data_IF_996143443767
#
_entry.id   IF_996143443767
#
_cell.length_a   1.000
_cell.length_b   1.000
_cell.length_c   1.000
_cell.angle_alpha   90.00
_cell.angle_beta   90.00
_cell.angle_gamma   90.00
#
_symmetry.space_group_name_H-M   'P 1'
#
loop_
_entity.id
_entity.type
_entity.pdbx_description
1 polymer ?
#
# COMPACT_ATOMS: atom_id res chain seq x y z
N UNK A 1 9.30 5.21 -0.84
CA UNK A 1 8.23 4.29 -1.45
C UNK A 1 6.14 5.08 -1.99
N UNK A 2 5.89 4.96 -2.87
CA UNK A 2 4.78 6.04 -3.11
C UNK A 2 3.30 5.11 -2.00
N UNK A 3 2.75 5.51 -1.55
CA UNK A 3 2.02 4.99 -0.83
C UNK A 3 0.10 5.70 -1.32
N UNK A 4 -0.50 4.55 -1.75
CA UNK A 4 -1.67 4.33 -1.84
C UNK A 4 -3.12 4.56 -0.86
N UNK A 5 -3.58 5.45 -0.65
CA UNK A 5 -4.55 5.79 0.43
C UNK A 5 -5.95 4.39 0.79
N UNK A 6 -6.29 4.09 1.65
CA UNK A 6 -7.68 3.71 2.14
C UNK A 6 -8.82 4.35 1.14
N UNK A 7 -9.60 3.32 1.44
CA UNK A 7 -11.27 4.25 0.91
C UNK A 7 -11.84 5.70 0.94
N UNK A 8 -11.83 6.61 0.42
CA UNK A 8 -11.94 7.71 0.51
C UNK A 8 -13.56 8.33 0.89
N UNK A 9 -14.50 7.28 0.53
CA UNK A 9 -15.72 7.53 0.88
C UNK A 9 -15.88 7.07 2.50
N UNK A 10 -15.05 6.41 3.02
CA UNK A 10 -14.83 6.15 4.68
C UNK A 10 -14.12 6.74 5.03
N UNK A 11 -13.58 8.24 5.03
CA UNK A 11 -12.65 8.63 5.23
C UNK A 11 -11.25 8.33 5.28
N UNK A 12 -10.85 7.34 4.10
CA UNK A 12 -9.60 7.56 3.69
C UNK A 12 -9.04 8.59 3.28
N UNK A 13 -7.85 8.94 3.01
CA UNK A 13 -6.94 9.50 2.49
C UNK A 13 -5.14 9.62 2.87
N UNK A 14 -4.65 10.31 2.04
CA UNK A 14 -2.93 10.22 2.00
C UNK A 14 -2.63 10.46 3.63
N UNK A 15 -3.44 11.54 4.76
CA UNK A 15 -3.00 11.53 6.29
C UNK A 15 -3.33 10.58 6.99
N UNK A 16 -4.42 9.80 6.44
CA UNK A 16 -4.71 8.44 7.39
C UNK A 16 -3.48 7.74 7.95
N UNK A 17 -3.86 7.26 9.52
CA UNK A 17 -2.40 7.49 10.59
C UNK A 17 -1.01 6.53 10.05
N UNK A 18 -1.63 5.56 9.38
CA UNK A 18 -0.64 4.54 8.53
C UNK A 18 0.51 5.31 8.38
N UNK A 19 -0.07 5.67 7.10
CA UNK A 19 0.87 6.84 5.87
C UNK A 19 1.47 7.41 6.91
N UNK A 20 0.79 8.49 7.42
CA UNK A 20 1.24 9.88 7.79
C UNK A 20 2.41 9.55 9.12
N UNK A 21 2.38 8.13 9.72
CA UNK A 21 3.20 7.65 10.77
C UNK A 21 4.45 7.48 9.73
N UNK A 22 4.41 6.09 9.01
CA UNK A 22 5.43 6.21 7.65
C UNK A 22 6.04 7.41 7.15
N UNK A 23 5.42 8.84 6.80
CA UNK A 23 6.33 10.13 6.17
C UNK A 23 6.72 10.36 7.28
N UNK A 24 6.26 10.43 8.58
CA UNK A 24 6.59 11.41 9.85
C UNK A 24 8.56 10.25 10.02
N UNK A 25 8.24 9.19 10.02
CA UNK A 25 9.07 8.23 11.01
C UNK A 25 10.30 7.55 9.72
N UNK A 26 9.79 7.17 9.25
CA UNK A 26 10.64 6.09 7.52
C UNK A 26 11.97 7.36 7.05
N UNK A 27 11.96 8.35 6.93
CA UNK A 27 12.80 9.36 6.49
C UNK A 27 14.22 9.51 7.49
N UNK A 28 13.47 9.60 8.86
CA UNK A 28 14.21 9.70 10.22
C UNK A 28 15.67 8.30 10.00
N UNK A 29 14.28 7.21 10.42
CA UNK A 29 14.75 6.03 11.01
C UNK A 29 15.33 5.21 9.91
N UNK A 30 14.80 5.01 8.81
CA UNK A 30 15.53 3.95 7.63
C UNK A 30 16.14 4.73 6.12
N UNK A 31 16.19 6.18 5.86
CA UNK A 31 16.59 7.12 4.87
C UNK A 31 15.27 6.86 3.83
N UNK A 32 14.14 6.37 4.09
CA UNK A 32 13.13 6.04 3.23
C UNK A 32 11.95 7.32 2.61
N UNK A 33 12.09 7.77 1.74
CA UNK A 33 11.36 8.81 0.97
C UNK A 33 10.12 8.47 1.02
N UNK A 34 8.88 9.24 1.31
CA UNK A 34 8.05 8.64 1.15
C UNK A 34 6.62 9.88 0.63
N UNK A 35 6.34 9.39 -0.56
CA UNK A 35 5.48 10.10 -1.52
C UNK A 35 4.08 9.72 -0.82
N UNK A 36 3.27 10.74 -0.87
CA UNK A 36 1.64 10.65 -0.41
C UNK A 36 1.00 11.63 -1.43
N UNK A 37 -0.45 10.97 -1.86
CA UNK A 37 -1.17 12.25 -2.88
C UNK A 37 -2.58 11.72 -2.33
N UNK A 38 -3.28 12.41 -2.26
CA UNK A 38 -5.47 11.80 -2.18
C UNK A 38 -5.42 11.96 -3.62
N UNK A 39 -6.01 10.56 -3.82
CA UNK A 39 -6.84 10.65 -4.89
C UNK A 39 -8.02 11.73 -5.46
N UNK A 40 -8.49 11.41 -6.92
CA UNK A 40 -9.35 12.25 -7.17
C UNK A 40 -10.79 12.49 -6.58
N UNK A 41 -11.55 13.34 -5.80
CA UNK A 41 -13.04 13.81 -5.31
C UNK A 41 -12.48 13.06 -3.40
N UNK A 42 -11.14 12.95 -2.98
CA UNK A 42 -10.76 12.96 -1.73
C UNK A 42 -10.77 13.99 -0.82
N UNK A 43 -11.41 13.98 0.22
CA UNK A 43 -11.72 15.18 0.69
C UNK A 43 -10.62 15.16 2.24
N UNK A 44 -9.78 15.49 2.50
CA UNK A 44 -9.07 16.22 3.85
C UNK A 44 -9.40 17.37 4.42
N UNK A 45 -8.40 17.25 5.46
CA UNK A 45 -8.59 18.80 6.21
C UNK A 45 -8.03 20.01 5.52
N UNK A 46 -7.11 19.61 4.46
CA UNK A 46 -6.60 20.35 3.31
C UNK A 46 -7.51 21.25 2.15
N UNK A 47 -8.80 20.76 2.39
CA UNK A 47 -9.60 20.52 1.30
C UNK A 47 -10.54 18.92 0.46
N UNK A 48 -10.41 19.52 -0.47
CA UNK A 48 -11.00 18.46 -1.52
C UNK A 48 -10.31 18.18 -3.10
N UNK A 49 -9.56 17.28 -3.03
CA UNK A 49 -8.80 17.28 -4.54
C UNK A 49 -10.01 17.15 -5.83
N UNK A 50 -9.43 17.76 -6.98
CA UNK A 50 -10.40 17.26 -7.94
C UNK A 50 -10.66 16.54 -8.53
N UNK A 51 -12.04 16.17 -9.48
CA UNK A 51 -12.43 15.26 -10.17
C UNK A 51 -13.38 14.57 -8.99
N UNK A 52 -13.85 13.48 -9.05
CA UNK A 52 -14.73 12.59 -8.42
C UNK A 52 -14.51 11.37 -8.66
N UNK A 53 -14.72 10.65 -7.60
CA UNK A 53 -14.59 9.52 -6.26
C UNK A 53 -15.08 8.19 -8.02
N UNK A 54 -14.71 7.25 -8.47
CA UNK A 54 -15.06 6.40 -9.29
C UNK A 54 -14.71 5.03 -9.30
N UNK A 55 -14.46 4.56 -7.99
CA UNK A 55 -14.55 2.95 -7.66
C UNK A 55 -13.39 2.24 -8.14
N UNK A 56 -12.58 3.35 -7.99
CA UNK A 56 -10.81 2.49 -8.16
C UNK A 56 -10.99 2.40 -10.42
N UNK A 57 -11.88 3.19 -10.65
CA UNK A 57 -11.92 3.03 -11.95
C UNK A 57 -10.91 4.03 -12.48
N UNK A 58 -11.70 5.30 -12.77
CA UNK A 58 -10.77 6.95 -12.79
C UNK A 58 -9.51 7.30 -12.08
N UNK A 59 -9.20 6.46 -10.85
CA UNK A 59 -8.24 6.52 -10.27
C UNK A 59 -7.08 6.13 -11.53
N UNK A 60 -7.44 5.20 -11.61
CA UNK A 60 -6.04 5.14 -12.72
C UNK A 60 -5.16 6.03 -12.82
N UNK A 61 -5.67 7.13 -13.38
CA UNK A 61 -4.74 8.34 -13.98
C UNK A 61 -4.18 9.42 -13.01
N UNK A 62 -4.92 9.02 -11.62
CA UNK A 62 -3.93 9.32 -10.58
C UNK A 62 -3.08 8.52 -9.92
N UNK A 63 -3.38 7.49 -10.05
CA UNK A 63 -2.03 6.44 -10.01
C UNK A 63 -0.33 6.62 -11.31
N UNK A 64 -1.56 6.42 -12.52
CA UNK A 64 -0.30 6.73 -13.35
C UNK A 64 0.61 8.01 -13.51
N UNK A 65 -0.21 9.23 -12.81
CA UNK A 65 0.70 10.11 -12.84
C UNK A 65 0.98 10.48 -11.29
N UNK A 66 0.91 9.85 -10.66
CA UNK A 66 2.39 9.83 -9.21
C UNK A 66 2.77 8.84 -9.97
N UNK A 67 2.98 7.54 -9.79
CA UNK A 67 4.08 7.30 -10.98
C UNK A 67 4.99 7.67 -11.82
N UNK A 68 4.34 8.53 -12.81
CA UNK A 68 5.19 9.24 -13.54
C UNK A 68 5.98 10.25 -13.06
N UNK A 69 5.28 10.83 -11.76
CA UNK A 69 6.14 11.79 -10.73
C UNK A 69 7.28 11.34 -10.30
N UNK A 70 7.28 10.03 -9.62
CA UNK A 70 8.05 9.58 -8.71
C UNK A 70 9.23 8.86 -9.28
N UNK A 71 8.85 8.43 -10.65
CA UNK A 71 9.90 8.15 -11.63
C UNK A 71 10.75 8.99 -12.86
N UNK A 72 9.60 9.67 -13.35
CA UNK A 72 10.41 10.73 -14.29
C UNK A 72 10.92 11.95 -13.89
N UNK A 73 10.18 12.47 -12.66
CA UNK A 73 10.23 13.68 -11.95
C UNK A 73 11.77 13.62 -10.90
N UNK A 74 11.05 12.93 -9.95
CA UNK A 74 11.45 12.20 -8.75
C UNK A 74 13.23 11.50 -9.14
N UNK A 75 13.20 10.82 -10.01
CA UNK A 75 13.77 10.07 -10.35
C UNK A 75 14.47 8.82 -9.24
N UNK A 76 13.45 8.27 -8.77
CA UNK A 76 13.63 7.37 -7.56
C UNK A 76 13.64 5.83 -8.72
N UNK A 77 14.58 6.04 -8.05
CA UNK A 77 15.49 4.23 -9.06
C UNK A 77 14.58 2.97 -8.01
N UNK A 78 14.41 3.03 -6.43
CA UNK A 78 14.22 2.08 -5.60
C UNK A 78 12.80 2.39 -5.62
N UNK A 79 11.89 2.14 -6.06
CA UNK A 79 10.66 2.34 -5.97
C UNK A 79 9.77 1.51 -5.13
N UNK A 80 8.75 1.63 -4.84
CA UNK A 80 7.61 0.40 -4.10
C UNK A 80 6.70 1.27 -3.70
N UNK A 81 5.73 0.23 -4.63
CA UNK A 81 4.01 0.44 -3.88
C UNK A 81 3.19 0.11 -2.76
N UNK A 82 3.03 1.02 -1.58
CA UNK A 82 2.22 0.36 -0.47
C UNK A 82 0.74 0.98 -0.79
N UNK A 83 -0.01 0.02 -0.79
CA UNK A 83 -1.16 0.44 -0.66
C UNK A 83 -2.00 0.34 0.56
N UNK A 84 -2.69 0.63 1.12
CA UNK A 84 -3.89 -0.08 2.54
C UNK A 84 -5.21 0.18 1.75
N UNK A 85 -5.74 -1.16 2.37
CA UNK A 85 -7.12 -1.65 1.61
C UNK A 85 -7.84 -0.84 0.94
N UNK A 86 -8.85 -0.18 0.12
CA UNK A 86 -8.84 0.55 -0.97
C UNK A 86 -7.51 0.69 -1.64
N UNK A 87 -6.39 1.23 -1.77
CA UNK A 87 -5.21 1.16 -1.98
C UNK A 87 -4.46 0.29 -2.74
N UNK A 88 -4.71 -1.02 -1.75
CA UNK A 88 -4.23 -2.19 -2.54
C UNK A 88 -4.96 -2.54 -3.87
N UNK A 89 -6.38 -2.27 -3.96
CA UNK A 89 -7.10 -2.20 -5.06
C UNK A 89 -6.30 -1.31 -6.20
N UNK A 90 -6.34 -0.48 -6.31
CA UNK A 90 -5.17 0.12 -7.00
C UNK A 90 -3.97 -0.25 -7.33
N UNK A 91 -3.22 -0.03 -6.31
CA UNK A 91 -2.08 -0.94 -6.50
C UNK A 91 -1.95 -2.15 -7.67
N UNK A 92 -2.83 -3.08 -7.35
CA UNK A 92 -3.27 -4.21 -8.11
C UNK A 92 -3.13 -4.08 -9.34
N UNK A 93 -4.86 -3.00 -9.37
CA UNK A 93 -4.84 -2.74 -11.38
C UNK A 93 -4.57 -2.30 -12.02
N UNK A 94 -3.75 -0.74 -11.47
CA UNK A 94 -2.82 0.07 -12.00
C UNK A 94 -2.02 0.38 -11.98
N UNK A 95 -0.72 -0.46 -10.93
CA UNK A 95 0.51 -0.09 -10.43
C UNK A 95 1.28 -1.18 -11.41
N UNK A 96 1.08 -0.84 -12.54
CA UNK A 96 1.22 -2.26 -13.48
C UNK A 96 3.04 -1.56 -14.55
N UNK A 97 3.38 -0.14 -13.90
CA UNK A 97 4.42 0.04 -15.06
C UNK A 97 5.83 -0.95 -14.35
N UNK A 98 6.36 -1.38 -15.10
CA UNK A 98 7.77 -2.13 -14.70
C UNK A 98 8.70 -1.86 -14.18
N UNK A 99 9.37 -0.06 -13.70
CA UNK A 99 9.95 0.18 -13.19
C UNK A 99 10.01 0.52 -11.70
N UNK A 100 9.04 0.01 -11.21
CA UNK A 100 9.20 -0.28 -9.77
C UNK A 100 9.32 -1.48 -9.44
N UNK A 101 10.05 -1.79 -7.86
CA UNK A 101 10.48 -3.39 -7.03
C UNK A 101 9.01 -4.29 -6.98
N UNK A 102 8.41 -3.78 -6.60
CA UNK A 102 7.00 -4.65 -6.77
C UNK A 102 5.78 -3.95 -5.11
N UNK A 103 5.10 -4.61 -4.69
CA UNK A 103 4.39 -4.44 -4.07
C UNK A 103 4.05 -4.22 -2.51
N UNK A 104 3.42 -3.42 -1.73
CA UNK A 104 3.47 -3.94 -0.22
C UNK A 104 1.68 -3.54 -0.04
N UNK A 105 1.05 -4.72 0.46
CA UNK A 105 -0.45 -4.47 0.53
C UNK A 105 -0.94 -4.48 1.58
N UNK A 106 -1.35 -3.50 2.15
CA UNK A 106 -1.48 -4.01 3.95
C UNK A 106 -3.31 -4.20 3.50
N UNK A 107 -3.90 -4.69 4.73
CA UNK A 107 -5.00 -5.53 4.48
C UNK A 107 -6.29 -5.40 3.11
N UNK A 108 -5.45 -6.05 2.14
CA UNK A 108 -6.14 -6.25 0.63
C UNK A 108 -7.33 -6.53 0.82
N UNK A 109 -8.72 -5.55 0.98
CA UNK A 109 -9.73 -6.53 0.30
C UNK A 109 -10.10 -7.15 -0.64
N UNK A 110 -9.71 -7.04 -2.07
CA UNK A 110 -10.00 -7.57 -2.92
C UNK A 110 -11.32 -7.39 -3.36
N UNK A 111 -12.17 -6.05 -3.42
CA UNK A 111 -13.30 -5.48 -3.40
C UNK A 111 -13.53 -5.13 -5.09
N UNK A 112 -12.68 -4.61 -5.88
CA UNK A 112 -12.29 -3.70 -6.97
C UNK A 112 -11.52 -4.38 -7.78
N UNK A 113 -10.51 -5.53 -7.26
CA UNK A 113 -9.21 -6.31 -8.36
C UNK A 113 -10.50 -7.40 -8.73
N UNK A 114 -10.02 -7.69 -10.41
CA UNK A 114 -9.97 -8.79 -10.71
C UNK A 114 -9.22 -10.16 -10.86
N UNK A 115 -9.72 -11.08 -11.30
CA UNK A 115 -8.72 -12.35 -11.41
C UNK A 115 -7.51 -11.96 -12.46
N UNK A 116 -8.09 -11.13 -13.56
CA UNK A 116 -6.79 -10.60 -14.31
C UNK A 116 -5.96 -9.56 -14.21
N UNK A 117 -6.74 -8.85 -12.87
CA UNK A 117 -5.02 -8.24 -12.26
C UNK A 117 -4.02 -9.13 -11.25
N UNK A 118 -5.06 -9.82 -10.62
CA UNK A 118 -3.84 -11.07 -10.10
C UNK A 118 -2.93 -11.73 -10.78
N UNK A 119 -3.64 -12.36 -12.00
CA UNK A 119 -2.97 -13.37 -13.27
C UNK A 119 -1.72 -12.29 -13.79
N UNK A 120 -2.24 -10.77 -14.56
CA UNK A 120 -1.37 -9.99 -14.40
C UNK A 120 0.37 -10.12 -13.54
N UNK A 121 0.01 -9.93 -12.64
CA UNK A 121 1.12 -9.93 -11.37
C UNK A 121 1.50 -11.28 -11.15
N UNK A 122 0.63 -12.82 -11.30
CA UNK A 122 1.58 -13.80 -11.82
C UNK A 122 2.41 -13.93 -12.41
N UNK A 123 2.26 -13.33 -13.64
CA UNK A 123 3.41 -13.43 -15.12
C UNK A 123 4.03 -12.38 -14.70
N UNK A 124 3.90 -11.60 -14.17
CA UNK A 124 4.95 -10.33 -14.00
C UNK A 124 5.93 -10.88 -13.28
N UNK A 125 6.40 -11.34 -12.08
CA UNK A 125 6.75 -12.20 -11.57
C UNK A 125 7.62 -11.36 -9.87
N UNK A 126 7.19 -9.91 -10.29
CA UNK A 126 7.72 -9.17 -9.34
C UNK A 126 7.44 -9.12 -7.67
N UNK A 127 8.15 -8.73 -6.50
CA UNK A 127 7.87 -9.14 -5.36
C UNK A 127 6.22 -8.51 -4.79
N UNK A 128 5.46 -9.38 -4.01
CA UNK A 128 4.51 -8.94 -3.33
C UNK A 128 4.35 -9.47 -2.20
N UNK A 129 4.52 -8.36 -1.24
CA UNK A 129 3.98 -8.89 0.31
C UNK A 129 2.82 -8.04 0.39
N UNK A 130 2.26 -8.88 1.35
CA UNK A 130 0.98 -8.51 1.97
C UNK A 130 0.88 -9.48 2.94
N UNK A 131 0.36 -7.71 4.07
CA UNK A 131 0.19 -8.15 5.39
C UNK A 131 -1.31 -8.34 5.53
N UNK A 132 -1.58 -9.95 6.42
CA UNK A 132 -3.09 -9.71 6.14
C UNK A 132 -3.32 -9.68 7.96
N UNK A 133 -4.34 -8.90 8.41
CA UNK A 133 -4.64 -8.87 9.51
C UNK A 133 -5.49 -10.50 10.18
N UNK A 134 -5.11 -10.94 11.29
CA UNK A 134 -6.14 -12.41 12.04
C UNK A 134 -7.17 -11.59 12.02
N UNK A 135 -7.99 -9.85 12.34
CA UNK A 135 -9.38 -10.12 12.38
C UNK A 135 -9.78 -8.96 11.93
N UNK A 136 -9.19 -9.14 10.19
CA UNK A 136 -9.78 -8.26 9.19
C UNK A 136 -10.90 -8.75 8.78
N UNK A 137 -12.08 -7.28 8.66
CA UNK A 137 -13.37 -7.84 8.30
C UNK A 137 -13.68 -8.25 6.50
N UNK A 138 -12.73 -7.77 5.82
CA UNK A 138 -13.01 -8.22 4.32
C UNK A 138 -12.23 -9.55 4.26
N UNK A 139 -11.04 -10.10 4.38
CA UNK A 139 -10.26 -10.56 3.67
C UNK A 139 -9.12 -11.64 4.68
N UNK A 140 -9.84 -12.17 5.89
CA UNK A 140 -8.75 -13.01 6.38
C UNK A 140 -7.77 -14.06 6.15
N UNK A 141 -7.06 -14.26 7.43
CA UNK A 141 -5.44 -14.93 6.25
C UNK A 141 -6.11 -16.09 5.24
N UNK A 142 -7.28 -17.04 5.70
CA UNK A 142 -7.42 -18.08 5.06
C UNK A 142 -8.32 -17.45 3.89
N UNK A 143 -8.85 -16.98 3.85
CA UNK A 143 -8.96 -16.12 2.12
C UNK A 143 -8.29 -15.34 1.75
N UNK A 144 -7.66 -14.86 2.01
CA UNK A 144 -6.10 -14.40 1.65
C UNK A 144 -5.34 -15.77 1.36
N UNK A 145 -4.58 -16.77 1.59
CA UNK A 145 -4.12 -17.72 1.68
C UNK A 145 -4.87 -18.52 -0.32
N UNK A 146 -6.57 -18.31 0.09
CA UNK A 146 -7.02 -18.76 -1.11
C UNK A 146 -7.13 -17.71 -2.17
N UNK A 147 -7.61 -16.59 -2.46
CA UNK A 147 -7.52 -15.95 -3.66
C UNK A 147 -6.03 -15.30 -4.17
N UNK A 148 -5.12 -15.30 -3.60
CA UNK A 148 -3.25 -15.02 -4.18
C UNK A 148 -3.03 -16.20 -3.81
N UNK A 149 -3.39 -17.25 -3.79
CA UNK A 149 -3.05 -18.56 -4.58
C UNK A 149 -2.47 -18.62 -6.03
N UNK A 150 -3.38 -17.83 -6.97
CA UNK A 150 -2.82 -17.54 -8.17
C UNK A 150 -1.53 -16.86 -8.58
N UNK A 151 -1.14 -16.21 -7.68
CA UNK A 151 0.50 -15.53 -7.37
C UNK A 151 1.01 -16.11 -6.82
N UNK A 152 2.13 -17.25 -7.01
CA UNK A 152 3.29 -18.09 -6.62
C UNK A 152 4.08 -17.26 -6.06
N UNK A 153 4.62 -15.88 -6.28
CA UNK A 153 5.66 -15.40 -5.45
C UNK A 153 5.37 -14.80 -4.66
N UNK A 154 4.25 -14.46 -4.12
CA UNK A 154 3.52 -13.62 -3.39
C UNK A 154 3.78 -14.01 -1.80
N UNK A 155 4.16 -13.10 -1.07
CA UNK A 155 4.70 -13.16 0.28
C UNK A 155 3.63 -12.64 1.19
N UNK A 156 3.03 -13.79 1.94
CA UNK A 156 1.61 -13.70 2.87
C UNK A 156 2.18 -13.25 4.36
N UNK A 157 1.97 -12.52 4.91
CA UNK A 157 2.48 -12.13 6.10
C UNK A 157 1.01 -12.28 6.99
N UNK A 158 0.38 -13.45 7.85
CA UNK A 158 -0.23 -12.97 9.32
C UNK A 158 0.14 -12.41 9.78
N UNK A 159 -0.56 -11.34 10.57
CA UNK A 159 -0.33 -10.75 11.77
C UNK A 159 -1.69 -10.83 12.51
N UNK A 160 -0.97 -11.66 13.75
CA UNK A 160 -1.71 -11.91 14.96
C UNK A 160 -2.13 -10.71 15.07
N UNK A 161 -3.52 -10.40 16.14
CA UNK A 161 -4.06 -9.51 16.82
C UNK A 161 -4.61 -8.23 16.23
N UNK A 162 -3.54 -8.23 14.73
CA UNK A 162 -4.32 -7.40 13.94
C UNK A 162 -5.87 -6.77 13.16
N UNK A 163 -6.22 -5.70 13.34
CA UNK A 163 -7.38 -5.48 12.93
C UNK A 163 -7.01 -4.55 11.25
N UNK A 164 -8.18 -4.22 10.53
CA UNK A 164 -8.06 -4.20 9.32
C UNK A 164 -7.58 -2.38 9.44
N UNK A 165 -7.91 -1.76 10.38
CA UNK A 165 -7.62 -0.72 10.50
C UNK A 165 -5.72 -0.28 11.13
N UNK A 166 -5.39 -1.53 11.68
CA UNK A 166 -4.03 -1.25 11.83
C UNK A 166 -4.23 -0.32 12.96
N UNK A 167 -4.92 -0.17 13.95
CA UNK A 167 -4.97 0.77 15.64
C UNK A 167 -3.84 0.37 16.22
N UNK A 168 -3.15 1.26 17.16
CA UNK A 168 -2.40 1.05 17.88
C UNK A 168 -1.03 1.42 17.57
N UNK A 169 -0.14 1.52 18.54
CA UNK A 169 1.46 1.23 18.25
C UNK A 169 1.95 -0.12 17.43
N UNK A 170 1.65 -0.95 18.61
CA UNK A 170 2.36 -2.37 18.22
C UNK A 170 2.24 -2.36 16.44
N UNK A 171 0.99 -2.50 15.90
CA UNK A 171 0.39 -2.66 14.67
C UNK A 171 1.22 -1.16 13.60
N UNK A 172 1.27 -0.16 13.97
CA UNK A 172 2.09 0.90 13.11
C UNK A 172 3.68 -0.14 12.51
N UNK A 173 3.83 -0.54 14.29
CA UNK A 173 5.45 -0.46 14.26
C UNK A 173 5.60 -2.11 13.25
N UNK A 174 4.99 -3.04 13.44
CA UNK A 174 4.47 -3.98 12.97
C UNK A 174 4.70 -3.43 11.23
N UNK A 175 3.88 -3.10 10.42
CA UNK A 175 3.90 -2.24 9.19
C UNK A 175 5.03 -1.74 8.62
N UNK A 176 5.75 -0.64 9.50
CA UNK A 176 7.18 0.12 9.33
C UNK A 176 8.61 -0.64 8.87
N UNK A 177 8.16 -1.96 10.10
CA UNK A 177 9.53 -2.63 10.06
C UNK A 177 9.01 -3.94 8.75
N UNK A 178 8.20 -3.82 7.90
CA UNK A 178 8.12 -5.04 7.31
C UNK A 178 8.21 -3.93 5.84
N UNK A 179 8.06 -3.10 6.08
CA UNK A 179 8.18 -1.84 4.93
C UNK A 179 9.96 -1.53 5.06
N UNK A 180 10.81 -1.63 5.92
CA UNK A 180 12.21 -1.70 6.04
C UNK A 180 12.99 -2.83 5.83
N UNK A 181 12.15 -3.85 5.88
CA UNK A 181 12.47 -5.31 5.94
C UNK A 181 12.59 -5.73 4.43
N UNK A 182 12.08 -4.80 3.86
CA UNK A 182 12.16 -5.42 2.15
C UNK A 182 13.20 -4.25 1.49
N UNK A 183 13.48 -2.44 2.17
CA UNK A 183 13.53 -1.87 1.53
C UNK A 183 15.34 -1.12 2.18
N UNK A 184 15.31 -1.48 3.20
CA UNK A 184 16.78 -1.33 4.04
C UNK A 184 16.67 -2.27 5.32
N UNK A 185 16.95 -3.69 5.18
CA UNK A 185 16.75 -4.45 5.99
C UNK A 185 18.58 -4.33 7.15
N UNK A 186 19.20 -3.61 6.61
CA UNK A 186 20.32 -3.30 7.59
C UNK A 186 20.06 -2.08 8.57
N UNK A 187 18.43 -1.50 8.43
CA UNK A 187 18.42 -0.68 9.34
C UNK A 187 17.45 -1.50 10.54
N UNK A 188 16.99 -2.57 10.18
CA UNK A 188 16.49 -2.94 11.68
C UNK A 188 17.39 -3.57 12.65
N UNK A 189 16.86 -3.48 13.53
CA UNK A 189 15.69 -3.18 14.36
C UNK A 189 15.29 -1.83 14.44
N UNK A 190 13.68 -1.42 13.79
CA UNK A 190 13.34 -0.30 14.42
C UNK A 190 13.46 0.85 15.51
N UNK A 191 13.84 1.84 15.85
CA UNK A 191 13.88 2.47 17.21
C UNK A 191 12.36 2.19 17.53
N UNK A 192 12.33 1.82 19.02
CA UNK A 192 10.81 1.89 19.81
C UNK A 192 10.14 3.53 20.05
N UNK A 193 11.00 3.91 20.25
CA UNK A 193 10.96 5.56 21.16
C UNK A 193 11.23 6.97 20.15
N UNK A 194 9.68 7.42 19.86
CA UNK A 194 10.07 8.77 18.64
C UNK A 194 9.43 9.68 19.96
#
# INVERSE_FOLDING_TARGET
>A
ILCLHPLPTAGGMMDSHILKKAANRLPDMAGITVVRFNTRGTTSANGTSTGTFDNGNAEKFDVEAALTYCLDTLKLENLWIVGWSFGTDLALRHAKDSRHKGLILLSPPLRTSEKSDLEFWAEDGRSITALIPEHDDYLKPKGAAAAFKIIPQINLLNVDEAKHLWVGEPSVYRVLTEIVRLMAPEKLPLPTEN
#
